data_IF_091986751673
#
_entry.id   IF_091986751673
#
_cell.length_a   1.000
_cell.length_b   1.000
_cell.length_c   1.000
_cell.angle_alpha   90.00
_cell.angle_beta   90.00
_cell.angle_gamma   90.00
#
_symmetry.space_group_name_H-M   'P 1'
#
loop_
_entity.id
_entity.type
_entity.pdbx_description
1 polymer ?
#
# COMPACT_ATOMS: atom_id res chain seq x y z
N UNK A 1 23.68 -3.59 5.23
CA UNK A 1 24.31 -2.44 5.52
C UNK A 1 25.51 -1.51 4.54
N UNK A 2 25.82 -2.39 3.18
CA UNK A 2 26.78 -1.24 2.38
C UNK A 2 26.12 -0.29 1.38
N UNK A 3 24.77 -0.05 1.85
CA UNK A 3 23.77 0.96 0.75
C UNK A 3 24.17 2.36 1.68
N UNK A 4 24.08 2.19 2.95
CA UNK A 4 23.92 3.74 3.57
C UNK A 4 25.38 5.03 3.78
N UNK A 5 26.47 4.52 2.63
CA UNK A 5 27.12 4.98 2.77
C UNK A 5 27.34 5.93 1.56
N UNK A 6 27.03 5.63 0.15
CA UNK A 6 26.75 6.18 -1.06
C UNK A 6 25.68 7.42 -1.33
N UNK A 7 26.80 8.25 -2.08
CA UNK A 7 26.52 9.29 -2.57
C UNK A 7 24.67 9.66 -3.21
N UNK A 8 24.07 10.40 -3.01
CA UNK A 8 22.44 9.97 -3.76
C UNK A 8 22.22 10.06 -5.20
N UNK A 9 23.30 10.31 -6.12
CA UNK A 9 23.42 10.47 -7.53
C UNK A 9 23.35 9.19 -7.49
N UNK A 10 24.54 8.13 -6.92
CA UNK A 10 24.57 6.78 -7.54
C UNK A 10 23.69 6.00 -6.44
N UNK A 11 22.60 6.52 -5.59
CA UNK A 11 21.72 5.38 -5.16
C UNK A 11 20.66 5.45 -6.12
N UNK A 12 20.13 6.50 -7.13
CA UNK A 12 19.53 7.23 -7.97
C UNK A 12 19.71 6.65 -9.27
N UNK A 13 21.24 6.68 -9.81
CA UNK A 13 21.08 6.12 -10.95
C UNK A 13 21.08 4.59 -10.73
N UNK A 14 21.05 3.71 -10.08
CA UNK A 14 20.63 2.03 -9.75
C UNK A 14 19.41 1.92 -9.47
N UNK A 15 19.22 3.19 -9.07
CA UNK A 15 17.17 2.51 -9.15
C UNK A 15 16.54 2.58 -10.68
N UNK A 16 17.21 3.50 -11.37
CA UNK A 16 16.84 4.08 -12.27
C UNK A 16 17.69 2.65 -13.61
N UNK A 17 18.44 2.33 -13.30
CA UNK A 17 18.61 1.06 -14.11
C UNK A 17 17.83 -0.50 -13.58
N UNK A 18 17.98 -0.52 -13.01
CA UNK A 18 16.53 -1.46 -12.15
C UNK A 18 15.24 -1.28 -12.94
N UNK A 19 14.64 -0.04 -12.54
CA UNK A 19 13.51 0.06 -13.53
C UNK A 19 13.58 -0.21 -14.85
N UNK A 20 14.33 0.08 -15.35
CA UNK A 20 15.00 0.64 -17.35
C UNK A 20 14.81 -0.98 -17.26
N UNK A 21 16.05 -1.98 -16.70
CA UNK A 21 15.89 -3.23 -17.08
C UNK A 21 14.57 -4.07 -16.87
N UNK A 22 13.50 -3.78 -15.50
CA UNK A 22 12.11 -4.48 -15.57
C UNK A 22 11.10 -3.78 -16.33
N UNK A 23 11.19 -1.97 -16.51
CA UNK A 23 9.91 -1.91 -17.46
C UNK A 23 9.89 -2.64 -18.83
N UNK A 24 10.61 -3.37 -19.73
CA UNK A 24 10.86 -3.98 -20.45
C UNK A 24 9.63 -5.12 -20.19
N UNK A 25 8.98 -5.84 -21.53
CA UNK A 25 8.58 -7.20 -21.71
C UNK A 25 9.53 -8.19 -21.74
N UNK A 26 9.02 -9.30 -21.02
CA UNK A 26 9.73 -10.39 -21.11
C UNK A 26 9.66 -11.21 -22.19
N UNK A 27 11.15 -10.89 -22.83
CA UNK A 27 11.65 -12.18 -24.38
C UNK A 27 12.47 -13.69 -23.89
N UNK A 28 11.46 -14.04 -24.11
CA UNK A 28 11.63 -16.13 -24.12
C UNK A 28 11.91 -16.41 -22.76
N UNK A 29 12.20 -17.63 -22.23
CA UNK A 29 12.62 -18.72 -20.82
C UNK A 29 13.17 -18.31 -19.99
N UNK A 30 14.81 -17.42 -20.91
CA UNK A 30 15.92 -17.05 -19.74
C UNK A 30 15.59 -15.45 -19.06
N UNK A 31 15.07 -14.73 -19.79
CA UNK A 31 14.04 -13.19 -19.09
C UNK A 31 13.09 -13.89 -17.97
N UNK A 32 12.21 -14.43 -18.41
CA UNK A 32 11.22 -15.06 -17.15
C UNK A 32 11.80 -15.71 -16.06
N UNK A 33 12.93 -16.85 -16.06
CA UNK A 33 13.41 -17.39 -15.27
C UNK A 33 14.33 -16.36 -13.80
N UNK A 34 15.34 -15.24 -15.37
CA UNK A 34 15.46 -14.28 -14.10
C UNK A 34 14.87 -13.43 -13.28
N UNK A 35 13.48 -13.34 -14.35
CA UNK A 35 12.49 -12.13 -13.14
C UNK A 35 11.83 -12.86 -12.10
N UNK A 36 11.59 -14.12 -12.62
CA UNK A 36 11.26 -15.34 -11.29
C UNK A 36 12.50 -15.32 -10.14
N UNK A 37 13.46 -15.63 -10.80
CA UNK A 37 14.22 -15.42 -9.53
C UNK A 37 14.50 -13.97 -8.75
N UNK A 38 14.48 -12.91 -9.71
CA UNK A 38 14.87 -11.69 -9.13
C UNK A 38 13.47 -11.32 -8.34
N UNK A 39 12.17 -11.50 -8.32
CA UNK A 39 11.03 -11.90 -7.66
C UNK A 39 10.94 -12.55 -6.23
N UNK A 40 11.38 -13.89 -6.49
CA UNK A 40 11.95 -14.39 -5.24
C UNK A 40 12.58 -14.00 -4.25
N UNK A 41 13.80 -14.17 -4.61
CA UNK A 41 15.17 -13.73 -4.03
C UNK A 41 15.45 -12.50 -3.77
N UNK A 42 15.35 -11.59 -4.38
CA UNK A 42 15.17 -10.10 -4.24
C UNK A 42 13.94 -9.00 -4.18
N UNK A 43 13.44 -9.44 -4.30
CA UNK A 43 11.95 -8.67 -3.69
C UNK A 43 11.17 -9.42 -3.06
N UNK A 44 11.65 -10.29 -2.43
CA UNK A 44 11.27 -11.41 -1.44
C UNK A 44 9.76 -12.31 -1.71
N UNK A 45 9.52 -12.59 -2.71
CA UNK A 45 8.40 -13.07 -3.44
C UNK A 45 8.04 -14.41 -2.67
N UNK A 46 9.59 -15.11 -2.20
CA UNK A 46 9.47 -16.36 -1.52
C UNK A 46 8.31 -16.24 -0.01
N UNK A 47 8.04 -15.65 0.57
CA UNK A 47 7.19 -15.38 1.80
C UNK A 47 5.65 -14.91 1.18
N UNK A 48 5.41 -14.35 0.30
CA UNK A 48 4.23 -14.02 -0.80
C UNK A 48 3.85 -15.39 -1.32
N UNK A 49 4.73 -16.26 -2.09
CA UNK A 49 4.32 -17.39 -2.22
C UNK A 49 3.58 -18.44 -0.76
N UNK A 50 4.34 -18.44 -0.06
CA UNK A 50 4.17 -18.76 1.02
C UNK A 50 2.42 -18.40 1.63
N UNK A 51 2.34 -17.25 1.54
CA UNK A 51 1.19 -16.59 2.44
C UNK A 51 1.02 -15.04 1.67
N UNK A 52 0.04 -15.04 0.78
CA UNK A 52 -0.31 -13.88 -0.35
C UNK A 52 -0.97 -13.04 0.56
N UNK A 53 -1.46 -13.15 2.07
CA UNK A 53 -2.19 -12.39 2.86
C UNK A 53 -3.80 -11.84 2.12
N UNK A 54 -4.37 -12.53 1.12
CA UNK A 54 -5.08 -11.72 0.61
C UNK A 54 -6.36 -11.99 1.40
N UNK A 55 -7.20 -11.33 1.41
CA UNK A 55 -8.20 -11.24 2.15
C UNK A 55 -9.80 -10.10 0.94
N UNK A 56 -10.81 -9.96 1.46
CA UNK A 56 -12.12 -9.78 0.80
C UNK A 56 -12.11 -8.78 1.89
N UNK A 57 -12.15 -7.60 1.10
CA UNK A 57 -12.41 -6.41 1.95
C UNK A 57 -14.18 -5.84 1.80
N UNK A 58 -14.72 -5.90 0.68
CA UNK A 58 -15.95 -5.77 0.11
C UNK A 58 -16.58 -7.12 -0.94
N UNK A 59 -17.80 -7.35 -1.57
CA UNK A 59 -17.99 -8.00 -2.55
C UNK A 59 -17.13 -7.30 -3.72
N UNK A 60 -17.09 -5.87 -3.77
CA UNK A 60 -16.58 -5.60 -4.97
C UNK A 60 -14.78 -5.44 -4.52
N UNK A 61 -14.27 -5.22 -3.89
CA UNK A 61 -12.71 -5.46 -3.62
C UNK A 61 -11.96 -6.50 -2.52
N UNK A 62 -11.01 -6.93 -2.92
CA UNK A 62 -9.72 -8.35 -2.78
C UNK A 62 -8.32 -6.97 -1.81
N UNK A 63 -8.04 -7.53 -1.01
CA UNK A 63 -6.98 -6.99 -0.59
C UNK A 63 -5.74 -7.79 -0.74
N UNK A 64 -4.38 -7.86 -1.46
CA UNK A 64 -3.48 -8.54 -1.11
C UNK A 64 -2.12 -8.09 -0.90
N UNK A 65 -0.95 -9.08 -0.37
CA UNK A 65 -0.17 -8.56 -1.01
C UNK A 65 0.06 -8.89 -2.52
N UNK A 66 1.15 -8.67 -3.00
CA UNK A 66 2.11 -8.43 -4.70
C UNK A 66 1.92 -10.31 -5.05
N UNK A 67 0.52 -10.27 -5.63
CA UNK A 67 0.30 -11.91 -6.34
C UNK A 67 1.17 -12.18 -7.39
N UNK A 68 1.96 -13.69 -7.27
CA UNK A 68 2.29 -14.09 -8.40
C UNK A 68 1.50 -14.46 -9.25
N UNK A 69 1.93 -14.88 -10.42
CA UNK A 69 1.00 -14.88 -11.84
C UNK A 69 0.17 -16.31 -11.52
N UNK A 70 0.29 -16.80 -10.92
CA UNK A 70 -0.75 -18.16 -10.85
C UNK A 70 -1.63 -17.36 -9.50
N UNK A 71 -1.35 -16.60 -8.88
CA UNK A 71 -2.29 -15.70 -8.36
C UNK A 71 -3.17 -14.94 -8.94
N UNK A 72 -3.00 -14.36 -10.18
CA UNK A 72 -3.69 -13.63 -10.73
C UNK A 72 -4.17 -13.95 -11.76
N UNK A 73 -4.30 -15.12 -12.16
CA UNK A 73 -4.86 -16.31 -12.46
C UNK A 73 -6.09 -16.95 -11.89
N UNK A 74 -5.82 -16.84 -10.68
CA UNK A 74 -7.20 -17.92 -9.64
C UNK A 74 -7.79 -16.29 -9.91
N UNK A 75 -7.37 -14.90 -9.55
CA UNK A 75 -8.43 -13.79 -8.88
C UNK A 75 -9.04 -13.32 -10.46
N UNK A 76 -8.53 -13.72 -11.57
CA UNK A 76 -9.39 -13.60 -12.96
C UNK A 76 -10.49 -14.52 -12.58
N UNK A 77 -10.45 -15.77 -12.59
CA UNK A 77 -11.49 -16.85 -11.98
C UNK A 77 -12.36 -16.50 -11.34
N UNK A 78 -12.08 -15.44 -10.31
CA UNK A 78 -13.44 -15.25 -9.40
C UNK A 78 -13.82 -13.67 -9.82
N UNK A 79 -13.71 -13.47 -11.47
CA UNK A 79 -14.15 -12.32 -11.47
C UNK A 79 -13.00 -11.12 -11.33
N UNK A 80 -12.02 -10.72 -10.96
CA UNK A 80 -11.71 -9.63 -11.39
C UNK A 80 -11.04 -8.87 -12.12
N UNK A 81 -11.83 -7.94 -12.05
CA UNK A 81 -11.46 -7.09 -13.48
C UNK A 81 -9.99 -6.14 -13.31
N UNK A 82 -9.63 -5.51 -12.39
CA UNK A 82 -8.73 -4.51 -11.95
C UNK A 82 -7.27 -5.26 -11.02
N UNK A 83 -6.60 -4.68 -10.89
CA UNK A 83 -5.21 -4.86 -10.06
C UNK A 83 -4.49 -3.55 -10.08
N UNK A 84 -5.20 -2.82 -8.58
CA UNK A 84 -3.89 -1.54 -8.20
C UNK A 84 -2.50 -2.05 -7.68
N UNK A 85 -1.89 -1.78 -8.55
CA UNK A 85 -0.35 -1.77 -7.92
C UNK A 85 -0.20 -0.04 -7.05
N UNK A 86 -0.02 -0.21 -5.67
CA UNK A 86 0.32 0.71 -4.75
C UNK A 86 2.18 1.17 -4.64
N UNK A 87 2.45 0.31 -5.44
CA UNK A 87 3.98 0.83 -4.75
C UNK A 87 4.77 1.30 -5.72
N UNK A 88 4.41 1.55 -6.70
CA UNK A 88 5.19 2.49 -7.24
C UNK A 88 6.67 2.24 -8.38
N UNK A 89 6.53 0.80 -8.19
CA UNK A 89 7.96 0.70 -7.68
C UNK A 89 7.98 -0.68 -9.08
N UNK A 90 8.57 -0.63 -10.12
CA UNK A 90 9.16 -1.11 -11.26
C UNK A 90 9.79 -1.60 -11.26
N UNK A 91 10.95 -2.05 -9.97
CA UNK A 91 12.41 -2.04 -9.94
C UNK A 91 12.38 -3.66 -9.77
N UNK A 92 11.48 -4.90 -9.49
CA UNK A 92 11.73 -6.02 -9.63
C UNK A 92 11.43 -6.55 -10.59
N UNK A 93 11.86 -8.17 -10.37
CA UNK A 93 11.11 -8.99 -11.91
C UNK A 93 9.61 -9.47 -11.64
N UNK A 94 9.29 -8.51 -10.31
CA UNK A 94 7.79 -9.43 -9.82
C UNK A 94 6.71 -8.35 -11.04
N UNK A 95 7.18 -6.83 -11.14
CA UNK A 95 6.62 -6.13 -12.22
C UNK A 95 6.25 -6.58 -13.87
N UNK A 96 7.70 -6.81 -14.75
CA UNK A 96 6.72 -7.32 -15.62
C UNK A 96 6.41 -8.51 -15.80
N UNK A 97 6.15 -9.52 -14.84
CA UNK A 97 5.52 -10.64 -14.33
C UNK A 97 4.15 -11.15 -14.03
N UNK A 98 3.71 -9.70 -13.52
CA UNK A 98 2.39 -9.17 -13.04
C UNK A 98 1.61 -8.44 -14.77
N UNK A 99 2.34 -7.81 -15.00
CA UNK A 99 2.29 -7.45 -16.09
C UNK A 99 1.77 -8.36 -17.19
N UNK A 100 2.51 -9.26 -17.81
CA UNK A 100 2.21 -10.45 -18.82
C UNK A 100 1.05 -11.25 -18.12
N UNK A 101 0.70 -11.24 -16.58
CA UNK A 101 0.05 -12.43 -16.35
C UNK A 101 -1.21 -11.37 -16.76
N UNK A 102 -1.54 -10.09 -16.27
CA UNK A 102 -2.47 -9.44 -16.45
C UNK A 102 -3.04 -9.08 -17.96
N UNK A 103 -2.56 -9.19 -18.19
CA UNK A 103 -2.68 -8.92 -20.21
C UNK A 103 -3.14 -10.24 -20.75
N UNK A 104 -2.38 -11.73 -20.10
CA UNK A 104 -2.92 -13.01 -20.66
C UNK A 104 -4.17 -13.03 -19.90
N UNK A 105 -5.21 -12.53 -18.77
CA UNK A 105 -5.99 -12.85 -18.00
C UNK A 105 -6.98 -11.70 -18.65
N UNK A 106 -6.53 -10.46 -19.26
CA UNK A 106 -7.74 -9.80 -19.82
C UNK A 106 -7.89 -8.54 -18.82
N UNK A 107 -6.90 -8.60 -17.46
CA UNK A 107 -7.11 -8.13 -16.08
C UNK A 107 -6.82 -6.78 -16.51
N UNK A 108 -7.39 -5.43 -16.14
CA UNK A 108 -6.55 -3.95 -15.89
C UNK A 108 -5.53 -3.89 -15.36
N UNK A 109 -4.47 -3.29 -15.57
CA UNK A 109 -3.48 -3.24 -14.22
C UNK A 109 -3.42 -1.91 -14.21
N UNK A 110 -3.48 -1.08 -13.05
CA UNK A 110 -2.93 0.61 -13.19
C UNK A 110 -2.78 0.70 -11.52
N UNK A 111 -1.96 1.70 -11.49
CA UNK A 111 -1.35 2.56 -10.22
C UNK A 111 -2.15 3.69 -9.41
N UNK A 112 -1.65 3.27 -8.43
CA UNK A 112 -2.38 4.23 -7.22
C UNK A 112 -1.17 4.36 -5.98
N UNK A 113 -0.33 5.46 -6.49
CA UNK A 113 0.88 5.40 -5.58
C UNK A 113 0.79 5.48 -3.97
N UNK A 114 1.08 4.50 -3.08
CA UNK A 114 1.07 5.30 -1.87
C UNK A 114 2.35 5.00 -1.22
N UNK A 115 2.23 6.04 -0.14
CA UNK A 115 3.52 5.72 0.73
C UNK A 115 2.90 4.99 2.64
N UNK A 116 3.69 4.03 2.51
CA UNK A 116 3.83 3.35 3.63
C UNK A 116 4.44 3.82 5.20
N UNK A 117 5.19 4.61 4.95
CA UNK A 117 6.13 5.32 6.08
C UNK A 117 6.03 6.90 6.20
N UNK A 118 4.79 7.59 5.96
CA UNK A 118 4.90 8.73 5.30
C UNK A 118 3.39 9.79 5.74
N UNK A 119 3.58 10.90 5.65
CA UNK A 119 2.23 11.17 5.76
C UNK A 119 1.33 10.97 4.21
N UNK A 120 0.10 11.01 4.38
CA UNK A 120 -0.54 10.73 3.13
C UNK A 120 -0.25 12.01 2.11
N UNK A 121 -0.44 12.17 1.07
CA UNK A 121 0.45 13.24 0.18
C UNK A 121 -1.59 14.22 -0.43
N UNK A 122 -1.84 15.38 0.28
CA UNK A 122 -3.11 15.71 0.43
C UNK A 122 -3.59 15.58 -1.29
N UNK A 123 -3.11 16.09 -2.35
CA UNK A 123 -3.57 15.83 -3.45
C UNK A 123 -3.73 14.81 -4.12
N UNK A 124 -3.19 13.23 -3.46
CA UNK A 124 -3.19 12.33 -3.83
C UNK A 124 -4.52 11.17 -3.47
N UNK A 125 -5.02 11.78 -2.04
CA UNK A 125 -6.18 11.68 -1.17
C UNK A 125 -7.31 12.45 -1.85
N UNK A 126 -6.79 13.78 -2.42
CA UNK A 126 -8.21 14.25 -2.92
C UNK A 126 -8.37 13.78 -4.42
N UNK A 127 -7.90 12.87 -4.84
CA UNK A 127 -8.11 12.04 -6.37
C UNK A 127 -8.21 11.05 -6.22
N UNK A 128 -8.75 10.09 -4.91
CA UNK A 128 -8.78 9.41 -4.70
C UNK A 128 -10.55 9.15 -4.91
N UNK A 129 -11.05 9.85 -5.10
CA UNK A 129 -12.54 9.79 -5.79
C UNK A 129 -12.58 9.47 -6.80
N UNK A 130 -12.15 10.09 -7.54
CA UNK A 130 -11.95 10.43 -9.30
C UNK A 130 -11.71 8.69 -9.37
N UNK A 131 -10.32 8.14 -8.65
CA UNK A 131 -9.93 7.13 -9.25
C UNK A 131 -10.82 5.96 -8.62
N UNK A 132 -11.40 5.78 -7.80
CA UNK A 132 -12.71 4.65 -7.32
C UNK A 132 -14.02 4.91 -8.47
N UNK A 133 -14.21 5.83 -8.71
CA UNK A 133 -15.43 6.28 -10.03
C UNK A 133 -14.48 5.44 -10.98
N UNK A 134 -13.64 5.31 -11.41
CA UNK A 134 -13.42 5.22 -12.92
C UNK A 134 -12.42 2.92 -12.70
N UNK A 135 -12.95 3.12 -11.51
CA UNK A 135 -12.71 1.37 -10.97
C UNK A 135 -13.71 0.57 -11.48
N UNK A 136 -12.74 -0.33 -12.63
CA UNK A 136 -13.60 -1.25 -12.76
C UNK A 136 -13.20 -2.48 -11.84
N UNK A 137 -14.83 -3.05 -11.04
CA UNK A 137 -14.78 -3.86 -10.25
C UNK A 137 -15.36 -4.98 -10.33
N UNK A 138 -15.24 -6.52 -10.22
CA UNK A 138 -14.41 -6.71 -8.56
C UNK A 138 -12.66 -6.40 -8.51
N UNK A 139 -12.10 -5.79 -7.71
CA UNK A 139 -10.88 -5.02 -8.06
C UNK A 139 -9.76 -5.89 -7.04
N UNK A 140 -8.63 -5.91 -7.24
CA UNK A 140 -7.68 -6.44 -6.55
C UNK A 140 -6.49 -5.62 -5.85
N UNK A 141 -6.43 -4.94 -5.22
CA UNK A 141 -5.35 -3.77 -4.67
C UNK A 141 -4.11 -4.71 -3.79
N UNK A 142 -3.11 -4.45 -4.46
CA UNK A 142 -1.86 -4.79 -3.62
C UNK A 142 -0.94 -3.90 -2.91
N UNK A 143 0.31 -4.37 -2.10
CA UNK A 143 1.31 -3.76 -2.20
C UNK A 143 2.37 -5.05 -2.15
N UNK A 144 3.61 -4.71 -1.14
CA UNK A 144 4.48 -5.58 -0.64
C UNK A 144 3.74 -6.41 -0.44
N UNK A 145 3.09 -6.73 1.24
CA UNK A 145 3.03 -7.71 2.36
C UNK A 145 1.51 -7.37 2.80
N UNK A 146 0.71 -6.60 1.41
CA UNK A 146 -1.11 -6.78 1.86
C UNK A 146 -1.12 -5.84 3.30
N UNK A 147 -0.53 -5.45 4.11
CA UNK A 147 -0.34 -4.95 5.12
C UNK A 147 -1.03 -3.47 5.13
N UNK A 148 0.25 -2.43 5.14
CA UNK A 148 0.28 -1.10 5.65
C UNK A 148 -0.55 -0.14 4.33
N UNK A 149 -0.27 -0.32 3.44
CA UNK A 149 -0.78 0.47 1.69
C UNK A 149 -1.86 -0.08 1.62
N UNK A 150 -1.90 -1.81 1.27
CA UNK A 150 -3.15 -2.10 1.24
C UNK A 150 -4.30 -2.19 2.05
N UNK A 151 -4.09 -2.12 3.40
CA UNK A 151 -5.38 -1.52 4.28
C UNK A 151 -5.38 -0.07 4.28
N UNK A 152 -4.52 1.01 4.14
CA UNK A 152 -4.85 2.50 4.08
C UNK A 152 -5.45 2.71 2.91
N UNK A 153 -5.20 1.44 1.86
CA UNK A 153 -6.03 2.40 0.48
C UNK A 153 -7.74 1.56 0.23
N UNK A 154 -7.81 -0.01 1.44
CA UNK A 154 -9.11 -0.31 1.61
C UNK A 154 -9.82 0.90 2.45
N UNK A 155 -9.14 1.14 3.25
CA UNK A 155 -10.09 2.42 4.19
C UNK A 155 -10.27 3.58 3.74
N UNK A 156 -9.39 4.05 2.63
CA UNK A 156 -10.30 5.31 1.79
C UNK A 156 -10.97 4.69 0.83
N UNK A 157 -11.07 3.29 0.29
CA UNK A 157 -12.36 2.89 -0.13
C UNK A 157 -13.58 2.71 0.15
N UNK A 158 -13.59 2.24 1.49
CA UNK A 158 -14.54 2.20 2.47
C UNK A 158 -15.05 3.40 2.66
N UNK A 159 -14.05 4.96 3.16
CA UNK A 159 -14.72 5.79 3.87
C UNK A 159 -14.99 7.02 2.58
N UNK A 160 -14.66 6.91 1.46
CA UNK A 160 -14.67 7.55 0.42
C UNK A 160 -15.28 7.17 -0.49
N UNK A 161 -15.53 5.88 -1.35
CA UNK A 161 -16.08 4.78 -2.48
C UNK A 161 -17.46 4.60 -1.87
N UNK A 162 -17.37 3.85 -0.56
CA UNK A 162 -18.62 2.93 0.34
C UNK A 162 -19.88 3.69 1.38
N UNK A 163 -18.83 5.09 1.29
CA UNK A 163 -19.77 5.77 2.68
C UNK A 163 -19.85 4.94 3.84
N UNK A 164 -18.72 4.21 4.29
CA UNK A 164 -18.91 3.48 5.35
C UNK A 164 -18.38 4.77 6.64
N UNK A 165 -18.81 4.02 7.56
CA UNK A 165 -18.35 4.50 9.12
C UNK A 165 -16.59 4.45 8.88
N UNK A 166 -16.26 5.51 9.50
CA UNK A 166 -14.79 6.08 9.86
C UNK A 166 -13.88 4.77 10.73
N UNK A 167 -14.61 4.24 11.83
CA UNK A 167 -14.45 3.31 12.84
C UNK A 167 -14.25 1.71 12.10
N UNK A 168 -15.10 1.54 10.92
CA UNK A 168 -15.33 0.29 10.30
C UNK A 168 -14.07 0.43 9.04
N UNK A 169 -13.68 1.59 8.61
CA UNK A 169 -12.69 1.45 7.29
C UNK A 169 -11.20 1.59 8.10
N UNK A 170 -11.34 2.38 9.53
CA UNK A 170 -10.08 1.93 10.37
C UNK A 170 -9.74 0.41 10.65
N UNK A 171 -10.11 -0.51 10.77
CA UNK A 171 -10.26 -1.95 10.80
C UNK A 171 -9.27 -2.49 9.74
N UNK A 172 -9.27 -1.92 8.79
CA UNK A 172 -8.33 -2.28 7.38
C UNK A 172 -7.21 -2.11 7.66
N UNK A 173 -6.53 -1.42 9.08
CA UNK A 173 -5.34 -0.80 9.82
C UNK A 173 -5.11 -1.51 11.24
N UNK A 174 -5.00 -3.24 10.81
CA UNK A 174 -5.46 -3.92 12.03
C UNK A 174 -3.66 -5.06 11.87
N UNK A 175 -3.91 -6.00 13.13
CA UNK A 175 -2.47 -6.62 13.59
C UNK A 175 -3.18 -7.95 12.45
N UNK A 176 -4.32 -8.39 12.43
CA UNK A 176 -5.15 -9.13 11.54
C UNK A 176 -4.79 -9.19 10.14
N UNK A 177 -4.24 -8.20 9.76
CA UNK A 177 -3.25 -8.13 8.42
C UNK A 177 -1.87 -7.89 8.89
N UNK A 178 -1.43 -7.68 9.50
CA UNK A 178 0.17 -7.57 9.61
C UNK A 178 0.67 -6.19 9.62
N UNK A 179 -0.30 -5.25 10.50
CA UNK A 179 -0.28 -3.91 10.14
C UNK A 179 -0.06 -3.41 11.93
N UNK A 180 0.81 -2.17 12.37
CA UNK A 180 1.62 -2.54 13.51
C UNK A 180 1.93 -0.95 13.42
N UNK A 181 0.75 -0.17 14.45
CA UNK A 181 0.60 0.99 14.92
C UNK A 181 1.73 1.36 15.26
N UNK A 182 2.49 0.52 15.60
CA UNK A 182 3.60 1.57 16.93
C UNK A 182 4.71 1.70 15.98
N UNK A 183 5.02 1.44 14.92
CA UNK A 183 6.27 1.58 14.08
C UNK A 183 5.91 2.48 13.11
N UNK A 184 6.71 3.37 12.28
CA UNK A 184 6.68 3.80 11.18
C UNK A 184 4.97 3.89 10.28
N UNK A 185 4.66 2.52 10.38
CA UNK A 185 3.36 2.92 9.59
C UNK A 185 2.51 3.06 10.19
N UNK A 186 2.63 3.22 11.62
CA UNK A 186 1.27 3.76 12.54
C UNK A 186 1.15 5.60 12.08
N UNK A 187 1.81 5.93 11.04
CA UNK A 187 1.09 7.76 10.38
C UNK A 187 -0.34 7.55 10.01
N UNK A 188 -0.55 6.05 9.17
CA UNK A 188 -1.64 5.85 8.47
C UNK A 188 -2.74 5.94 9.49
N UNK A 189 -2.73 5.05 10.75
CA UNK A 189 -3.43 5.27 11.63
C UNK A 189 -4.00 6.84 11.82
N UNK A 190 -2.47 7.02 12.62
CA UNK A 190 -2.38 8.62 13.14
C UNK A 190 -3.23 9.95 11.87
N UNK A 191 -2.73 9.44 10.82
CA UNK A 191 -3.89 10.09 9.73
C UNK A 191 -5.33 10.22 10.17
N UNK A 192 -5.96 9.16 10.05
CA UNK A 192 -7.57 9.05 10.21
C UNK A 192 -7.98 8.96 11.74
N UNK A 193 -7.11 9.18 13.03
CA UNK A 193 -7.32 9.55 13.71
C UNK A 193 -7.74 11.06 14.13
N UNK A 194 -6.78 11.46 13.41
CA UNK A 194 -6.59 13.18 12.89
C UNK A 194 -7.90 13.70 12.13
N UNK A 195 -8.11 12.94 11.44
CA UNK A 195 -9.89 13.13 10.47
C UNK A 195 -10.54 13.21 11.85
N UNK A 196 -10.29 12.00 12.76
CA UNK A 196 -11.36 11.35 13.86
C UNK A 196 -11.64 12.86 14.34
N UNK A 197 -10.41 13.63 14.71
CA UNK A 197 -10.51 14.49 16.33
C UNK A 197 -10.80 15.98 15.11
N UNK A 198 -10.71 16.21 14.27
CA UNK A 198 -10.55 17.68 13.72
C UNK A 198 -11.80 17.52 12.40
N UNK A 199 -11.97 16.71 11.97
CA UNK A 199 -13.03 16.62 11.07
C UNK A 199 -14.51 15.93 11.53
N UNK A 200 -14.52 14.53 11.46
CA UNK A 200 -15.58 13.81 11.90
C UNK A 200 -16.64 14.27 13.09
N UNK A 201 -15.85 14.95 14.52
CA UNK A 201 -16.07 15.12 15.46
C UNK A 201 -16.62 16.94 14.90
N UNK A 202 -16.57 17.29 14.11
CA UNK A 202 -17.19 18.65 13.39
C UNK A 202 -17.76 18.36 12.56
N UNK A 203 -18.39 17.06 11.99
CA UNK A 203 -19.44 17.38 10.91
C UNK A 203 -18.98 17.42 9.88
N UNK A 204 -17.73 17.78 9.44
CA UNK A 204 -17.28 18.06 8.30
C UNK A 204 -16.47 16.58 7.41
N UNK A 205 -17.19 16.65 6.17
CA UNK A 205 -17.17 15.28 5.54
C UNK A 205 -15.28 15.34 5.14
N UNK A 206 -14.98 13.95 5.11
CA UNK A 206 -13.53 13.64 4.85
C UNK A 206 -12.42 14.40 3.73
N UNK A 207 -13.58 14.32 2.49
CA UNK A 207 -12.58 14.87 1.39
C UNK A 207 -12.56 16.62 1.92
N UNK A 208 -13.28 17.14 2.12
CA UNK A 208 -13.36 18.84 2.76
C UNK A 208 -12.51 18.96 4.02
N UNK A 209 -12.26 18.15 5.00
CA UNK A 209 -11.54 18.33 5.89
C UNK A 209 -9.84 18.13 5.24
N UNK A 210 -9.80 16.98 4.33
CA UNK A 210 -8.42 17.37 3.20
C UNK A 210 -8.39 18.34 2.61
N UNK A 211 -9.19 18.88 1.74
CA UNK A 211 -8.76 20.05 1.24
C UNK A 211 -8.37 21.27 2.16
N UNK A 212 -9.06 21.73 3.43
CA UNK A 212 -9.21 22.53 3.96
C UNK A 212 -8.11 22.81 5.35
N UNK A 213 -8.16 21.07 5.58
CA UNK A 213 -7.79 21.21 7.17
C UNK A 213 -6.49 20.35 7.34
N UNK A 214 -6.39 19.24 6.18
CA UNK A 214 -5.63 18.45 6.85
C UNK A 214 -4.06 18.43 6.14
N UNK A 215 -2.90 19.23 7.03
CA UNK A 215 -1.34 19.50 6.89
C UNK A 215 -1.06 18.12 6.54
N UNK A 216 -0.14 17.48 5.63
CA UNK A 216 1.04 16.45 6.02
C UNK A 216 1.76 16.90 6.78
N UNK A 217 2.65 17.96 7.04
CA UNK A 217 3.84 18.37 7.27
C UNK A 217 3.80 18.55 8.88
N UNK A 218 2.24 18.86 9.30
CA UNK A 218 1.91 18.93 11.06
C UNK A 218 1.78 17.78 10.93
N UNK A 219 1.25 16.52 10.70
CA UNK A 219 0.97 15.31 11.07
C UNK A 219 2.61 14.64 10.74
N UNK A 220 3.39 14.55 9.92
CA UNK A 220 4.82 14.17 10.26
C UNK A 220 5.72 14.54 11.20
N UNK A 221 5.70 15.91 11.84
CA UNK A 221 6.10 16.54 12.74
C UNK A 221 5.61 16.17 14.19
N UNK A 222 4.25 15.84 14.17
CA UNK A 222 3.45 15.72 15.71
C UNK A 222 3.40 13.70 15.97
N UNK A 223 3.75 13.16 14.84
CA UNK A 223 3.88 11.56 14.83
C UNK A 223 4.97 11.13 14.94
N UNK A 224 5.29 10.66 16.31
CA UNK A 224 6.29 10.56 16.69
C UNK A 224 6.09 8.60 17.38
N UNK A 225 7.40 8.19 16.13
CA UNK A 225 7.09 6.55 16.51
C UNK A 225 7.31 6.31 18.37
N UNK A 226 6.90 5.48 18.67
CA UNK A 226 6.70 5.26 20.39
C UNK A 226 6.09 6.07 20.90
N UNK A 227 5.39 6.70 21.46
CA UNK A 227 4.37 6.68 22.30
C UNK A 227 3.85 6.25 23.47
N UNK A 228 4.07 4.67 23.16
CA UNK A 228 4.41 3.54 24.26
C UNK A 228 5.55 3.49 25.08
N UNK A 229 6.52 4.02 24.68
CA UNK A 229 7.87 3.88 25.30
C UNK A 229 7.64 4.93 26.26
N UNK A 230 7.43 5.91 25.81
CA UNK A 230 7.18 7.36 27.43
C UNK A 230 5.86 7.13 28.23
N UNK A 231 4.70 6.80 27.44
CA UNK A 231 3.90 6.27 28.52
C UNK A 231 4.41 4.73 29.66
N UNK A 232 5.02 3.89 29.41
CA UNK A 232 5.91 2.94 30.00
C UNK A 232 6.67 3.47 30.67
N UNK A 233 7.60 4.09 30.14
CA UNK A 233 8.82 4.88 31.13
C UNK A 233 8.08 5.58 31.88
N UNK A 234 7.25 6.43 31.67
CA UNK A 234 6.33 7.43 32.73
C UNK A 234 6.22 6.66 33.90
N UNK A 235 5.25 5.41 33.48
CA UNK A 235 4.58 4.43 34.62
C UNK A 235 5.87 3.64 35.39
N UNK A 236 6.89 3.22 35.13
CA UNK A 236 7.29 2.57 35.61
C UNK A 236 8.36 3.67 36.51
N UNK A 237 8.69 4.65 35.78
CA UNK A 237 9.38 6.27 37.06
C UNK A 237 8.59 6.36 38.30
N UNK A 238 7.37 6.46 38.19
CA UNK A 238 6.55 6.79 38.57
C UNK A 238 6.47 5.72 40.24
N UNK A 239 7.20 4.37 40.30
CA UNK A 239 7.22 3.54 41.22
C UNK A 239 8.71 3.16 41.86
N UNK A 240 9.53 4.13 41.42
CA UNK A 240 10.86 4.28 42.58
C UNK A 240 10.79 5.64 43.39
#
# INVERSE_FOLDING_TARGET
>A
MLNLLRRNDQRYARRMARIARWDRPLSGRADRLRAWANMLLVDHGIFRLAYLNAHRVTPRLWRAAQPAPTDIAWFARQGVKTIVNLRGGREHGAWPLQREACERHGIALVEFVLRSRGAPDRETILGSRAFFEGLKEPALVHCKSGADRAGFFSALYLLVHENRPLDEAMKQLSLRYGHFRFAKTGILDAFFETYAREGEAKGIAFLDWVERSYDPEALERDFKTGFLSSLIADRLIRRE
#
